data_IF_591504944712
#
_entry.id   IF_591504944712
#
_cell.length_a   1.000
_cell.length_b   1.000
_cell.length_c   1.000
_cell.angle_alpha   90.00
_cell.angle_beta   90.00
_cell.angle_gamma   90.00
#
_symmetry.space_group_name_H-M   'P 1'
#
loop_
_entity.id
_entity.type
_entity.pdbx_description
1 polymer ?
#
# COMPACT_ATOMS: atom_id res chain seq x y z
N UNK A 1 10.27 -5.35 -33.33
CA UNK A 1 11.00 -5.22 -32.29
C UNK A 1 10.75 -3.72 -31.61
N UNK A 2 10.51 -3.96 -30.10
CA UNK A 2 10.66 -2.83 -29.44
C UNK A 2 12.09 -2.16 -29.82
N UNK A 3 12.13 -1.08 -29.27
CA UNK A 3 13.23 0.16 -30.36
C UNK A 3 13.21 0.86 -29.40
N UNK A 4 14.46 1.07 -28.30
CA UNK A 4 15.26 1.90 -27.45
C UNK A 4 15.46 3.63 -28.71
N UNK A 5 15.06 4.68 -28.63
CA UNK A 5 14.44 6.03 -30.01
C UNK A 5 15.44 6.74 -29.43
N UNK A 6 15.97 8.06 -29.73
CA UNK A 6 15.93 8.86 -29.35
C UNK A 6 15.13 10.06 -28.72
N UNK A 7 13.84 9.42 -28.65
CA UNK A 7 12.18 9.86 -28.70
C UNK A 7 11.97 8.89 -27.11
N UNK A 8 12.75 8.07 -26.81
CA UNK A 8 12.29 7.42 -25.71
C UNK A 8 12.31 5.57 -25.71
N UNK A 9 11.26 5.07 -25.30
CA UNK A 9 11.18 3.29 -25.99
C UNK A 9 10.15 3.81 -26.58
N UNK A 10 9.96 2.40 -27.04
CA UNK A 10 8.70 2.32 -28.37
C UNK A 10 8.12 1.27 -28.02
N UNK A 11 6.95 1.33 -27.32
CA UNK A 11 6.42 -0.41 -26.61
C UNK A 11 6.13 -0.78 -27.80
N UNK A 12 5.87 -2.25 -28.09
CA UNK A 12 5.16 -2.89 -29.16
C UNK A 12 4.21 -3.99 -28.18
N UNK A 13 2.79 -3.59 -29.01
CA UNK A 13 2.08 -4.73 -28.25
C UNK A 13 1.84 -5.53 -28.83
N UNK A 14 1.10 -6.07 -28.01
CA UNK A 14 0.53 -8.08 -28.49
C UNK A 14 0.20 -8.18 -29.64
N UNK A 15 -0.59 -7.37 -30.06
CA UNK A 15 -1.16 -7.72 -31.24
C UNK A 15 -0.08 -6.97 -32.32
N UNK A 16 0.73 -6.53 -32.21
CA UNK A 16 1.65 -6.21 -33.21
C UNK A 16 2.83 -6.94 -33.37
N UNK A 17 2.65 -7.38 -32.08
CA UNK A 17 3.68 -9.41 -32.15
C UNK A 17 3.13 -10.32 -33.21
N UNK A 18 1.91 -10.09 -32.43
CA UNK A 18 1.17 -11.65 -33.30
C UNK A 18 1.14 -11.32 -34.95
N UNK A 19 0.87 -9.73 -35.12
CA UNK A 19 1.09 -9.69 -36.54
C UNK A 19 2.22 -9.44 -37.64
N UNK A 20 3.38 -9.73 -36.62
CA UNK A 20 4.20 -9.50 -36.98
C UNK A 20 4.57 -11.07 -37.78
N UNK A 21 4.74 -11.95 -36.42
CA UNK A 21 4.88 -13.41 -36.37
C UNK A 21 3.76 -14.07 -37.44
N UNK A 22 2.46 -13.68 -37.66
CA UNK A 22 1.90 -14.09 -38.51
C UNK A 22 3.02 -13.67 -40.28
N UNK A 23 3.00 -12.57 -40.35
CA UNK A 23 3.90 -12.13 -41.52
C UNK A 23 4.84 -13.22 -41.98
N UNK A 24 5.75 -13.43 -41.05
CA UNK A 24 7.41 -14.17 -41.22
C UNK A 24 6.45 -15.51 -41.33
N UNK A 25 5.37 -16.19 -41.08
CA UNK A 25 5.11 -17.05 -41.75
C UNK A 25 4.35 -17.50 -42.68
N UNK A 26 3.39 -16.40 -43.04
CA UNK A 26 3.04 -16.32 -44.54
C UNK A 26 4.05 -16.06 -45.84
N UNK A 27 5.16 -15.50 -45.15
CA UNK A 27 6.43 -15.48 -46.35
C UNK A 27 7.03 -16.81 -46.58
N UNK A 28 6.89 -17.97 -45.70
CA UNK A 28 7.08 -18.73 -45.94
C UNK A 28 6.82 -19.26 -46.88
N UNK A 29 5.12 -19.92 -46.41
CA UNK A 29 4.39 -20.32 -47.17
C UNK A 29 2.90 -19.03 -47.01
N UNK A 30 2.71 -18.95 -48.47
CA UNK A 30 1.34 -17.71 -48.23
C UNK A 30 -0.14 -18.33 -47.80
N UNK A 31 -0.60 -19.97 -47.97
CA UNK A 31 -1.74 -20.29 -47.93
C UNK A 31 -1.49 -21.57 -46.31
N UNK A 32 -0.10 -21.21 -45.79
CA UNK A 32 -0.27 -21.69 -43.83
C UNK A 32 -1.29 -20.87 -43.37
N UNK A 33 -2.25 -22.14 -43.05
CA UNK A 33 -3.60 -21.86 -41.90
C UNK A 33 -2.56 -21.18 -40.69
N UNK A 34 -3.15 -19.93 -40.54
CA UNK A 34 -2.21 -19.54 -39.25
C UNK A 34 -3.59 -18.88 -38.28
N UNK A 35 -4.94 -19.71 -38.27
CA UNK A 35 -6.20 -19.31 -37.93
C UNK A 35 -5.69 -19.94 -36.26
N UNK A 36 -6.54 -18.67 -35.09
CA UNK A 36 -6.30 -18.88 -33.95
C UNK A 36 -6.49 -20.17 -33.28
N UNK A 37 -7.85 -21.18 -34.22
CA UNK A 37 -7.97 -21.99 -33.78
C UNK A 37 -7.11 -23.54 -34.12
N UNK A 38 -6.52 -23.24 -35.12
CA UNK A 38 -5.21 -24.33 -35.20
C UNK A 38 -4.23 -24.41 -34.29
N UNK A 39 -3.39 -25.31 -34.48
CA UNK A 39 -2.07 -25.52 -33.33
C UNK A 39 -1.02 -24.46 -33.28
N UNK A 40 -0.59 -24.34 -35.10
CA UNK A 40 0.06 -23.21 -35.41
C UNK A 40 -0.48 -21.67 -35.06
N UNK A 41 -1.54 -21.60 -35.32
CA UNK A 41 -2.07 -20.32 -34.87
C UNK A 41 -2.26 -19.78 -33.26
N UNK A 42 -2.52 -20.58 -32.20
CA UNK A 42 -2.44 -20.70 -30.95
C UNK A 42 -0.64 -20.21 -30.41
N UNK A 43 -0.08 -21.07 -30.99
CA UNK A 43 1.61 -21.10 -30.69
C UNK A 43 2.22 -19.58 -31.10
N UNK A 44 1.29 -19.43 -32.46
CA UNK A 44 1.61 -17.74 -32.24
C UNK A 44 1.12 -16.58 -31.54
N UNK A 45 0.12 -17.04 -31.36
CA UNK A 45 -1.10 -16.26 -30.15
C UNK A 45 -0.32 -16.13 -28.94
N UNK A 46 0.44 -17.47 -27.73
CA UNK A 46 1.07 -17.78 -27.12
C UNK A 46 2.54 -17.13 -26.96
N UNK A 47 3.34 -17.13 -28.61
CA UNK A 47 4.12 -16.30 -28.21
C UNK A 47 4.42 -15.02 -28.17
N UNK A 48 3.30 -13.93 -29.27
CA UNK A 48 2.95 -13.01 -29.15
C UNK A 48 2.47 -12.78 -27.69
N UNK A 49 1.64 -13.32 -26.64
CA UNK A 49 1.90 -13.04 -25.70
C UNK A 49 2.74 -12.42 -24.80
N UNK A 50 3.56 -13.86 -24.70
CA UNK A 50 5.03 -13.85 -23.53
C UNK A 50 5.80 -12.71 -24.21
N UNK A 51 6.23 -12.38 -25.94
CA UNK A 51 6.29 -10.98 -26.30
C UNK A 51 5.77 -9.73 -25.60
N UNK A 52 5.05 -9.83 -25.85
CA UNK A 52 4.06 -8.73 -25.29
C UNK A 52 4.55 -7.95 -23.80
N UNK A 53 3.84 -9.07 -23.02
CA UNK A 53 4.81 -9.37 -21.60
C UNK A 53 6.11 -8.85 -21.09
N UNK A 54 6.89 -9.37 -22.05
CA UNK A 54 8.51 -8.75 -21.89
C UNK A 54 8.24 -7.59 -22.10
N UNK A 55 8.04 -7.19 -22.83
CA UNK A 55 8.31 -6.02 -24.09
C UNK A 55 7.99 -5.01 -22.77
N UNK A 56 6.47 -4.78 -22.41
CA UNK A 56 5.85 -4.61 -21.20
C UNK A 56 6.88 -4.47 -20.13
N UNK A 57 7.30 -5.57 -19.29
CA UNK A 57 8.15 -5.72 -18.16
C UNK A 57 9.74 -4.39 -18.56
N UNK A 58 10.04 -4.62 -20.36
CA UNK A 58 11.31 -4.00 -20.45
C UNK A 58 10.66 -2.31 -20.35
N UNK A 59 9.88 -1.91 -20.86
CA UNK A 59 9.15 -0.28 -21.04
C UNK A 59 9.28 -0.22 -19.37
N UNK A 60 8.45 -0.75 -18.36
CA UNK A 60 8.17 -0.11 -16.69
C UNK A 60 9.60 -0.49 -16.48
N UNK A 61 10.90 -1.27 -16.66
CA UNK A 61 12.01 -0.97 -16.10
C UNK A 61 12.76 0.12 -17.06
N UNK A 62 12.41 0.49 -17.96
CA UNK A 62 12.79 1.80 -18.50
C UNK A 62 11.96 2.89 -17.95
N UNK A 63 11.44 3.24 -17.39
CA UNK A 63 10.21 4.31 -16.90
C UNK A 63 10.74 4.54 -15.55
N UNK A 64 11.56 3.12 -14.58
CA UNK A 64 11.63 3.59 -13.38
C UNK A 64 13.04 4.39 -13.18
N UNK A 65 13.21 4.02 -14.52
CA UNK A 65 15.10 5.32 -14.39
C UNK A 65 14.63 6.73 -14.49
N UNK A 66 13.33 7.40 -14.82
CA UNK A 66 13.12 8.69 -14.98
C UNK A 66 12.32 9.18 -13.20
N UNK A 67 12.81 10.02 -12.69
CA UNK A 67 12.10 10.45 -11.79
C UNK A 67 10.75 10.98 -11.36
N UNK A 68 10.00 11.48 -12.99
CA UNK A 68 8.90 11.71 -13.26
C UNK A 68 7.91 11.10 -13.11
N UNK A 69 8.53 9.36 -13.30
CA UNK A 69 7.46 8.58 -13.99
C UNK A 69 7.51 6.96 -12.89
N UNK A 70 8.44 7.47 -12.19
CA UNK A 70 9.55 6.69 -10.92
C UNK A 70 8.38 6.80 -10.13
N UNK A 71 8.13 5.14 -9.24
CA UNK A 71 7.04 5.09 -8.36
C UNK A 71 7.85 4.09 -6.84
N UNK A 72 7.54 4.09 -6.42
CA UNK A 72 7.54 3.46 -5.29
C UNK A 72 8.94 3.01 -4.77
N UNK A 73 9.78 1.95 -4.33
CA UNK A 73 11.19 1.56 -4.61
C UNK A 73 11.85 2.15 -5.55
N UNK A 74 11.66 2.23 -6.68
CA UNK A 74 12.14 2.57 -7.91
C UNK A 74 12.86 4.06 -7.93
N UNK A 75 11.75 5.29 -7.31
CA UNK A 75 11.30 6.50 -6.88
C UNK A 75 12.43 6.63 -5.84
N UNK A 76 12.73 6.15 -4.65
CA UNK A 76 13.74 5.68 -3.58
C UNK A 76 15.05 5.83 -4.36
N UNK A 77 15.49 4.79 -5.01
CA UNK A 77 16.66 4.64 -5.71
C UNK A 77 16.94 5.98 -6.33
N UNK A 78 16.35 6.58 -7.06
CA UNK A 78 16.70 7.85 -7.89
C UNK A 78 16.59 9.02 -6.89
N UNK A 79 16.17 8.99 -6.05
CA UNK A 79 15.84 10.01 -4.65
C UNK A 79 17.16 10.12 -3.95
N UNK A 80 18.11 8.18 -3.85
CA UNK A 80 18.81 8.37 -3.18
C UNK A 80 20.03 9.01 -4.19
N UNK A 81 20.27 9.11 -5.06
CA UNK A 81 21.06 9.57 -6.33
C UNK A 81 21.60 10.66 -5.82
N UNK A 82 20.29 11.60 -5.23
CA UNK A 82 20.56 12.88 -4.47
C UNK A 82 20.47 13.04 -3.37
N UNK A 83 21.05 12.27 -2.31
CA UNK A 83 21.05 11.91 -0.91
C UNK A 83 19.70 12.55 -0.61
N UNK A 84 18.55 12.35 -1.22
CA UNK A 84 17.16 12.26 -1.11
C UNK A 84 16.84 11.07 -0.17
N UNK A 85 16.01 11.23 1.23
CA UNK A 85 15.73 9.71 1.94
C UNK A 85 14.10 10.30 1.46
N UNK A 86 13.06 9.07 1.13
CA UNK A 86 11.85 8.94 2.37
C UNK A 86 11.94 9.31 3.34
N UNK A 87 10.86 10.66 4.39
CA UNK A 87 10.81 10.65 5.56
C UNK A 87 9.60 9.11 5.90
N UNK A 88 10.11 8.84 7.14
CA UNK A 88 9.16 7.48 7.57
C UNK A 88 7.98 8.58 8.09
N UNK A 89 6.60 7.66 7.54
CA UNK A 89 5.45 8.57 7.97
C UNK A 89 5.45 8.21 9.44
N UNK A 90 4.82 9.36 9.71
CA UNK A 90 4.68 9.84 11.71
C UNK A 90 3.18 8.64 11.97
N UNK A 91 3.19 8.16 13.02
CA UNK A 91 1.34 7.68 13.53
C UNK A 91 0.71 9.01 13.87
N UNK A 92 -0.68 8.79 13.97
CA UNK A 92 -1.55 9.52 14.35
C UNK A 92 -1.94 9.77 15.90
N UNK A 93 -2.18 10.72 16.31
CA UNK A 93 -1.93 10.76 17.99
C UNK A 93 -3.50 10.89 18.42
N UNK A 94 -4.10 10.86 19.56
CA UNK A 94 -4.56 11.00 20.07
C UNK A 94 -4.81 10.92 21.80
N UNK A 95 -5.65 11.82 22.47
CA UNK A 95 -6.01 11.44 23.92
C UNK A 95 -6.87 11.47 24.52
N UNK A 96 -6.53 9.65 25.01
CA UNK A 96 -8.05 9.02 25.77
C UNK A 96 -8.46 9.83 27.38
N UNK A 97 -9.74 9.70 27.21
CA UNK A 97 -10.09 9.13 28.52
C UNK A 97 -10.67 8.27 29.25
N UNK A 98 -9.53 7.35 29.82
CA UNK A 98 -10.01 6.58 30.46
C UNK A 98 -10.77 6.08 31.56
N UNK A 99 -11.94 5.12 32.04
CA UNK A 99 -12.57 5.32 33.11
C UNK A 99 -12.64 3.99 34.24
N UNK A 100 -12.23 3.94 35.31
CA UNK A 100 -13.08 2.73 35.65
C UNK A 100 -12.69 2.71 37.36
N UNK A 101 -12.29 1.90 38.07
CA UNK A 101 -12.03 1.48 39.57
C UNK A 101 -11.06 2.19 39.89
N UNK A 102 -11.08 3.43 41.04
CA UNK A 102 -9.85 4.11 41.19
C UNK A 102 -8.17 3.16 41.89
N UNK A 103 -7.44 3.58 41.62
CA UNK A 103 -6.21 3.03 41.85
C UNK A 103 -5.62 1.98 40.60
N UNK A 104 -6.59 1.47 39.44
CA UNK A 104 -6.26 0.32 38.46
C UNK A 104 -5.15 0.50 37.62
N UNK A 105 -4.07 0.11 37.55
CA UNK A 105 -2.70 0.27 36.64
C UNK A 105 -3.39 -0.16 35.25
N UNK A 106 -3.47 0.99 34.38
CA UNK A 106 -3.72 0.65 32.86
C UNK A 106 -2.28 0.96 32.35
N UNK A 107 -1.01 -0.28 32.08
CA UNK A 107 -0.05 -0.42 31.56
C UNK A 107 0.10 0.25 29.64
N UNK A 108 1.44 0.89 29.70
CA UNK A 108 1.95 1.01 28.71
C UNK A 108 0.95 -0.30 27.46
N UNK A 109 1.21 0.34 26.09
CA UNK A 109 0.84 -0.71 25.25
C UNK A 109 -0.38 -1.29 24.87
N UNK A 110 -1.32 -1.38 25.50
CA UNK A 110 -2.66 -1.77 25.84
C UNK A 110 -3.59 -0.84 24.94
N UNK A 111 -4.44 -1.50 24.10
CA UNK A 111 -5.12 -1.14 22.27
C UNK A 111 -6.50 -1.19 23.04
N UNK A 112 -6.59 -0.04 21.95
CA UNK A 112 -8.20 0.39 22.07
C UNK A 112 -8.33 0.18 20.63
N UNK A 113 -9.40 0.25 19.85
CA UNK A 113 -10.53 0.50 18.54
C UNK A 113 -11.52 1.19 18.79
N UNK A 114 -11.59 1.96 17.09
CA UNK A 114 -12.53 3.05 17.27
C UNK A 114 -13.78 2.09 16.61
N UNK A 115 -14.80 2.13 17.12
CA UNK A 115 -16.00 1.29 16.63
C UNK A 115 -16.53 1.51 15.38
N UNK A 116 -16.50 2.72 14.64
CA UNK A 116 -16.42 3.15 13.50
C UNK A 116 -15.88 2.33 12.15
N UNK A 117 -14.22 2.66 12.39
CA UNK A 117 -13.41 2.36 11.62
C UNK A 117 -12.91 0.49 11.90
N UNK A 118 -12.60 0.42 13.20
CA UNK A 118 -12.12 -1.19 13.22
C UNK A 118 -10.58 -0.69 13.75
N UNK A 119 -10.30 0.69 13.15
CA UNK A 119 -8.41 0.75 13.35
C UNK A 119 -7.95 0.96 15.14
N UNK A 120 -7.10 0.08 15.11
CA UNK A 120 -6.38 0.21 16.77
C UNK A 120 -5.47 1.01 16.76
N UNK A 121 -5.23 2.01 18.22
CA UNK A 121 -5.32 2.71 19.18
C UNK A 121 -4.65 1.99 20.45
N UNK A 122 -2.56 2.91 19.99
CA UNK A 122 -1.76 1.66 21.63
C UNK A 122 -2.15 2.87 22.18
N UNK A 123 -2.16 2.78 23.87
CA UNK A 123 -2.06 3.69 24.85
C UNK A 123 -0.41 3.76 25.24
N UNK A 124 0.65 4.58 25.17
CA UNK A 124 1.65 5.41 24.86
C UNK A 124 2.07 5.40 26.53
N UNK A 125 2.10 5.46 27.12
CA UNK A 125 2.24 5.59 28.92
C UNK A 125 1.48 4.50 29.47
N UNK A 126 1.91 4.07 30.76
CA UNK A 126 1.08 3.36 31.72
C UNK A 126 0.16 4.80 32.93
N UNK A 127 -0.87 4.83 32.97
CA UNK A 127 -1.55 5.23 33.93
C UNK A 127 -2.16 4.72 34.89
N UNK A 128 -2.17 5.40 35.85
CA UNK A 128 -3.24 5.29 37.34
C UNK A 128 -4.86 5.66 37.19
N UNK A 129 -6.02 4.65 37.16
CA UNK A 129 -7.41 5.43 36.95
C UNK A 129 -7.08 6.64 38.53
N UNK A 130 -7.50 7.61 38.77
CA UNK A 130 -7.52 8.80 39.92
C UNK A 130 -8.69 8.27 40.52
N UNK A 131 -8.64 8.67 41.92
CA UNK A 131 -9.87 9.18 42.89
C UNK A 131 -10.98 9.16 42.63
N UNK A 132 -11.42 10.05 41.06
CA UNK A 132 -12.54 10.22 40.51
C UNK A 132 -13.00 8.84 38.97
N UNK A 133 -12.20 8.25 39.54
CA UNK A 133 -12.42 7.13 38.44
C UNK A 133 -12.30 7.39 36.89
N UNK A 134 -11.55 8.17 36.87
CA UNK A 134 -11.02 8.83 35.60
C UNK A 134 -9.43 8.38 35.11
N UNK A 135 -9.31 8.55 34.00
CA UNK A 135 -7.77 9.10 33.63
C UNK A 135 -7.62 9.38 32.22
N UNK A 136 -6.43 10.33 32.10
CA UNK A 136 -6.04 10.95 30.80
C UNK A 136 -4.98 10.40 29.91
N UNK A 137 -4.57 9.89 28.99
CA UNK A 137 -3.63 9.14 28.47
C UNK A 137 -3.35 9.40 27.30
N UNK A 138 -2.08 9.73 26.34
CA UNK A 138 -1.79 9.67 24.83
C UNK A 138 -1.76 8.62 24.53
N UNK A 139 -2.85 8.13 23.34
CA UNK A 139 -2.20 7.31 22.00
C UNK A 139 -2.08 7.55 20.93
N UNK A 140 -1.65 6.49 19.67
CA UNK A 140 -1.22 6.60 18.87
C UNK A 140 -1.82 5.24 18.13
N UNK A 141 -1.86 5.86 17.05
CA UNK A 141 -2.42 4.41 16.05
C UNK A 141 -1.50 3.46 15.31
N UNK A 142 -1.85 2.07 15.92
CA UNK A 142 -1.12 1.07 15.67
C UNK A 142 -0.44 1.02 14.34
N UNK A 143 -0.74 1.70 13.01
CA UNK A 143 -0.78 1.55 11.70
C UNK A 143 0.08 3.57 11.71
N UNK A 144 0.91 3.25 10.98
CA UNK A 144 1.82 4.46 10.23
C UNK A 144 1.31 5.06 9.64
N UNK A 145 0.66 6.54 9.30
CA UNK A 145 0.33 7.66 8.10
C UNK A 145 -0.58 8.45 8.90
N UNK A 146 -2.13 8.95 8.46
CA UNK A 146 -2.67 9.65 8.44
C UNK A 146 -3.85 8.61 8.64
N UNK A 147 -3.98 8.22 9.89
CA UNK A 147 -5.07 7.53 10.73
C UNK A 147 -5.97 8.29 11.18
N UNK A 148 -7.71 8.92 10.86
CA UNK A 148 -8.52 9.41 11.44
C UNK A 148 -9.21 8.46 12.31
N UNK A 149 -9.87 9.15 13.77
CA UNK A 149 -10.86 9.11 14.42
C UNK A 149 -11.42 9.93 14.99
N UNK A 150 -12.45 10.17 14.59
CA UNK A 150 -13.87 11.28 15.00
C UNK A 150 -13.64 11.30 16.67
N UNK A 151 -14.11 12.59 16.99
CA UNK A 151 -14.43 11.77 18.78
C UNK A 151 -15.70 11.32 18.89
N UNK A 152 -15.41 10.68 19.96
CA UNK A 152 -16.34 9.82 20.89
C UNK A 152 -16.31 8.24 20.16
N UNK A 153 -15.36 8.03 19.28
CA UNK A 153 -15.12 6.51 18.19
C UNK A 153 -14.65 5.38 19.12
N UNK A 154 -13.81 6.09 19.70
CA UNK A 154 -12.61 5.33 20.43
C UNK A 154 -13.11 4.73 21.58
N UNK A 155 -13.73 3.36 21.65
CA UNK A 155 -14.88 3.30 22.84
C UNK A 155 -14.77 1.52 23.01
N UNK A 156 -13.86 0.97 22.07
CA UNK A 156 -13.70 -0.49 22.88
C UNK A 156 -12.19 -0.88 23.04
N UNK A 157 -12.23 -1.60 23.77
CA UNK A 157 -11.09 -1.98 25.02
C UNK A 157 -10.74 -3.36 24.13
N UNK A 158 -9.81 -3.22 23.33
CA UNK A 158 -8.90 -4.64 22.84
C UNK A 158 -8.48 -5.61 24.16
N UNK A 159 -7.99 -4.97 24.74
CA UNK A 159 -6.55 -5.54 25.72
C UNK A 159 -7.35 -5.13 27.30
N UNK A 160 -8.66 -6.13 27.67
CA UNK A 160 -9.11 -5.91 29.25
C UNK A 160 -8.22 -5.97 30.03
N UNK A 161 -8.09 -4.74 31.02
CA UNK A 161 -7.51 -5.09 32.15
C UNK A 161 -8.47 -4.82 33.68
N UNK A 162 -8.43 -5.43 34.39
CA UNK A 162 -9.24 -5.70 35.40
C UNK A 162 -9.61 -4.14 36.21
N UNK A 163 -10.79 -3.96 36.51
CA UNK A 163 -10.86 -2.67 36.77
C UNK A 163 -10.72 -1.43 35.80
N UNK A 164 -10.44 -1.56 34.73
CA UNK A 164 -10.76 -0.51 33.92
C UNK A 164 -11.71 -0.66 32.69
N UNK A 165 -12.95 -0.19 32.37
CA UNK A 165 -14.49 -0.14 32.39
C UNK A 165 -14.38 0.51 30.98
N UNK A 166 -14.06 1.94 30.34
CA UNK A 166 -14.24 2.62 29.49
C UNK A 166 -13.22 3.25 28.98
N UNK A 167 -13.72 3.05 28.10
CA UNK A 167 -12.80 4.56 27.27
C UNK A 167 -13.54 5.46 25.99
N UNK A 168 -13.02 6.51 25.92
CA UNK A 168 -13.42 7.55 24.81
C UNK A 168 -12.11 7.98 24.35
N UNK A 169 -12.54 8.87 22.94
CA UNK A 169 -11.44 9.72 22.61
C UNK A 169 -12.50 11.15 22.82
N UNK A 170 -12.62 12.09 23.59
CA UNK A 170 -12.98 13.62 23.43
C UNK A 170 -13.05 14.28 22.24
N UNK A 171 -11.87 14.29 21.96
CA UNK A 171 -11.27 15.06 20.67
C UNK A 171 -11.18 14.40 19.16
N UNK A 172 -11.21 14.76 18.56
CA UNK A 172 -10.71 13.73 17.03
C UNK A 172 -8.77 13.93 17.09
N UNK A 173 -8.91 12.94 16.59
CA UNK A 173 -7.60 12.19 16.02
C UNK A 173 -6.36 13.27 15.58
N UNK A 174 -5.40 14.06 15.80
CA UNK A 174 -4.26 14.50 15.19
C UNK A 174 -3.74 14.03 14.16
N UNK A 175 -3.77 13.81 12.96
CA UNK A 175 -2.90 13.03 12.00
C UNK A 175 -1.40 13.37 11.94
N UNK A 176 -1.09 11.98 11.66
CA UNK A 176 0.68 11.65 11.51
C UNK A 176 1.22 12.16 10.35
#
# INVERSE_FOLDING_TARGET
>A
MAQLTARGYLLKTQNEYFADEVQLYRNIDVEWNLDPSTPDGLKIAHDAEVFGALDEALHQAYLSKDPRTATGYDLDIVAYISDVKREQGSRSNVELKLTGVPGTLVEAGKRVSSSATGERWIIEEGIHIDDNGEAWVNAYSERIGMIEADAHTLINIVDSVGGWTGVTNPNIATPG
#
